data_IF_659936664313
#
_entry.id   IF_659936664313
#
_cell.length_a   1.000
_cell.length_b   1.000
_cell.length_c   1.000
_cell.angle_alpha   90.00
_cell.angle_beta   90.00
_cell.angle_gamma   90.00
#
_symmetry.space_group_name_H-M   'P 1'
#
loop_
_entity.id
_entity.type
_entity.pdbx_description
1 polymer ?
#
# COMPACT_ATOMS: atom_id res chain seq x y z
N UNK A 1 -10.96 8.97 -47.98
CA UNK A 1 -11.23 8.96 -46.33
C UNK A 1 -9.93 8.89 -46.17
N UNK A 2 -9.66 9.38 -44.85
CA UNK A 2 -8.31 9.78 -43.97
C UNK A 2 -8.74 8.25 -43.15
N UNK A 3 -7.34 7.99 -42.38
CA UNK A 3 -7.23 6.91 -41.49
C UNK A 3 -8.14 7.41 -40.35
N UNK A 4 -8.81 5.97 -40.03
CA UNK A 4 -9.65 7.02 -38.24
C UNK A 4 -8.70 6.40 -37.68
N UNK A 5 -8.01 7.45 -36.83
CA UNK A 5 -6.98 7.07 -35.72
C UNK A 5 -8.27 7.04 -34.94
N UNK A 6 -8.03 5.34 -34.71
CA UNK A 6 -8.46 5.17 -33.29
C UNK A 6 -8.20 5.28 -32.29
N UNK A 7 -8.68 6.68 -31.80
CA UNK A 7 -7.71 6.83 -30.57
C UNK A 7 -8.27 6.37 -29.27
N UNK A 8 -6.50 5.36 -28.53
CA UNK A 8 -6.80 4.58 -27.89
C UNK A 8 -7.39 5.39 -26.60
N UNK A 9 -7.99 4.94 -25.94
CA UNK A 9 -8.53 5.50 -24.77
C UNK A 9 -7.38 5.88 -23.35
N UNK A 10 -7.65 6.95 -23.29
CA UNK A 10 -6.38 7.50 -22.01
C UNK A 10 -6.60 6.31 -21.08
N UNK A 11 -5.49 6.27 -20.33
CA UNK A 11 -5.19 5.68 -18.91
C UNK A 11 -6.28 6.00 -18.01
N UNK A 12 -6.56 7.35 -17.91
CA UNK A 12 -7.52 8.15 -16.69
C UNK A 12 -9.28 7.63 -17.23
N UNK A 13 -9.26 7.44 -18.27
CA UNK A 13 -10.62 7.38 -18.75
C UNK A 13 -10.70 5.12 -18.58
N UNK A 14 -9.66 4.76 -19.03
CA UNK A 14 -10.19 3.19 -18.26
C UNK A 14 -9.87 3.08 -16.98
N UNK A 15 -9.47 3.77 -16.40
CA UNK A 15 -9.42 3.95 -14.69
C UNK A 15 -10.56 3.84 -13.86
N UNK A 16 -11.11 5.04 -14.89
CA UNK A 16 -12.38 5.28 -14.44
C UNK A 16 -13.58 4.17 -13.21
N UNK A 17 -14.04 3.80 -14.10
CA UNK A 17 -14.69 2.36 -13.31
C UNK A 17 -13.85 1.46 -12.09
N UNK A 18 -12.87 1.92 -11.56
CA UNK A 18 -11.81 1.37 -10.45
C UNK A 18 -11.49 2.47 -9.59
N UNK A 19 -11.73 3.88 -9.67
CA UNK A 19 -11.88 4.67 -8.46
C UNK A 19 -12.49 4.65 -7.61
N UNK A 20 -12.17 5.19 -6.50
CA UNK A 20 -13.41 5.15 -4.97
C UNK A 20 -13.96 4.04 -4.72
N UNK A 21 -13.17 2.96 -5.10
CA UNK A 21 -13.66 1.58 -4.92
C UNK A 21 -12.45 0.92 -3.63
N UNK A 22 -13.14 0.91 -2.38
CA UNK A 22 -12.08 -0.82 -1.83
C UNK A 22 -11.71 -1.51 -1.93
N UNK A 23 -10.19 -2.02 -2.76
CA UNK A 23 -10.06 -3.51 -2.88
C UNK A 23 -10.24 -4.27 -1.81
N UNK A 24 -10.49 -5.28 -1.25
CA UNK A 24 -10.26 -6.72 -0.53
C UNK A 24 -8.93 -6.05 0.50
N UNK A 25 -9.34 -6.39 1.88
CA UNK A 25 -8.49 -6.57 2.89
C UNK A 25 -6.91 -7.67 2.65
N UNK A 26 -6.10 -7.24 2.95
CA UNK A 26 -5.02 -7.82 2.73
C UNK A 26 -4.27 -8.34 4.14
N UNK A 27 -3.71 -9.07 4.58
CA UNK A 27 -2.75 -9.13 6.28
C UNK A 27 -1.25 -9.36 6.08
N UNK A 28 -1.06 -8.72 6.65
CA UNK A 28 0.78 -9.39 7.09
C UNK A 28 1.05 -10.63 7.19
N UNK A 29 1.87 -11.55 7.07
CA UNK A 29 2.13 -12.69 6.98
C UNK A 29 2.27 -12.99 8.76
N UNK A 30 2.83 -12.03 9.70
CA UNK A 30 3.16 -12.19 10.75
C UNK A 30 2.66 -11.17 11.78
N UNK A 31 2.48 -11.68 12.75
CA UNK A 31 1.88 -10.76 13.88
C UNK A 31 3.09 -9.54 14.58
N UNK A 32 2.53 -8.05 14.85
CA UNK A 32 3.31 -7.15 15.38
C UNK A 32 3.97 -8.06 16.40
N UNK A 33 5.96 -8.19 16.46
CA UNK A 33 6.16 -8.89 17.38
C UNK A 33 7.38 -7.50 18.25
N UNK A 34 8.01 -7.88 18.92
CA UNK A 34 9.33 -6.87 19.85
C UNK A 34 10.37 -7.41 18.62
N UNK A 35 10.72 -8.36 17.97
CA UNK A 35 11.52 -8.30 17.20
C UNK A 35 11.56 -7.72 15.85
N UNK A 36 10.42 -7.53 15.16
CA UNK A 36 10.29 -6.76 14.40
C UNK A 36 10.01 -5.17 14.56
N UNK A 37 9.70 -4.85 15.79
CA UNK A 37 9.92 -3.72 16.22
C UNK A 37 11.34 -3.28 16.75
N UNK A 38 12.03 -3.93 16.98
CA UNK A 38 13.65 -3.73 17.41
C UNK A 38 14.36 -3.61 15.93
N UNK A 39 14.46 -4.77 14.84
CA UNK A 39 14.96 -4.62 13.80
C UNK A 39 14.77 -3.12 13.19
N UNK A 40 13.66 -2.66 13.10
CA UNK A 40 13.12 -1.38 12.19
C UNK A 40 13.81 -0.39 13.73
N UNK A 41 13.45 -0.07 14.44
CA UNK A 41 14.50 0.91 15.22
C UNK A 41 16.37 0.89 15.24
N UNK A 42 16.82 -0.71 15.26
CA UNK A 42 18.27 -0.48 14.70
C UNK A 42 18.51 -0.21 13.53
N UNK A 43 17.90 -0.19 12.97
CA UNK A 43 18.01 0.56 11.46
C UNK A 43 17.49 1.91 11.46
N UNK A 44 16.68 2.78 11.76
CA UNK A 44 16.56 3.86 12.19
C UNK A 44 17.25 4.97 13.01
N UNK A 45 17.89 3.65 13.94
CA UNK A 45 18.54 4.58 15.28
C UNK A 45 17.78 5.41 15.95
N UNK A 46 16.51 4.62 16.20
CA UNK A 46 15.27 5.04 16.89
C UNK A 46 15.41 4.54 18.45
N UNK A 47 15.74 5.53 19.70
CA UNK A 47 16.10 5.03 20.49
C UNK A 47 15.14 5.27 22.00
N UNK A 48 13.58 5.09 21.51
CA UNK A 48 12.84 5.95 22.37
C UNK A 48 12.02 4.83 22.93
N UNK A 49 12.49 4.96 23.93
CA UNK A 49 12.66 3.46 24.93
C UNK A 49 10.93 3.05 25.31
N UNK A 50 9.80 3.51 24.59
CA UNK A 50 8.91 2.91 24.61
C UNK A 50 8.56 1.81 23.86
N UNK A 51 8.90 1.65 22.32
CA UNK A 51 9.67 0.86 22.04
C UNK A 51 10.55 -0.76 22.03
N UNK A 52 11.26 -0.44 23.60
CA UNK A 52 12.36 -1.39 23.96
C UNK A 52 11.93 -1.66 25.32
N UNK A 53 11.89 -1.01 26.05
CA UNK A 53 11.90 -1.27 27.56
C UNK A 53 10.34 -1.46 27.89
N UNK A 54 9.37 -2.39 28.72
CA UNK A 54 8.27 -2.84 28.86
C UNK A 54 8.57 -2.72 30.21
N UNK A 55 9.13 -2.15 31.20
CA UNK A 55 8.65 -1.88 32.61
C UNK A 55 8.75 -0.12 32.49
N UNK A 56 9.57 0.27 31.51
CA UNK A 56 9.31 1.98 30.96
C UNK A 56 7.97 2.03 30.17
N UNK A 57 7.67 1.11 29.34
CA UNK A 57 6.57 1.43 28.64
C UNK A 57 5.10 1.38 29.44
N UNK A 58 5.23 0.50 30.07
CA UNK A 58 4.01 0.43 31.44
C UNK A 58 3.66 1.73 32.18
N UNK A 59 4.71 2.29 32.30
CA UNK A 59 4.34 3.44 33.53
C UNK A 59 4.28 4.80 32.71
N UNK A 60 4.02 4.38 31.07
CA UNK A 60 3.55 5.56 30.05
C UNK A 60 2.08 5.64 30.04
N UNK A 61 1.73 6.41 29.24
CA UNK A 61 0.05 6.52 29.02
C UNK A 61 -0.35 5.46 28.03
N UNK A 62 0.60 4.80 27.32
CA UNK A 62 0.44 3.26 26.70
C UNK A 62 0.23 2.04 27.50
N UNK A 63 1.33 2.19 28.70
CA UNK A 63 1.01 1.10 29.30
C UNK A 63 1.40 -0.36 28.77
N UNK A 64 1.90 -0.27 28.03
CA UNK A 64 3.26 -1.58 27.24
C UNK A 64 4.00 -0.56 26.13
N UNK A 65 4.81 -1.87 25.51
CA UNK A 65 5.23 -1.62 24.14
C UNK A 65 4.54 -1.40 23.18
N UNK A 66 4.95 -0.36 22.37
CA UNK A 66 4.22 0.08 21.22
C UNK A 66 5.60 0.17 20.16
N UNK A 67 4.95 -0.19 18.69
CA UNK A 67 5.62 0.09 17.78
C UNK A 67 5.74 1.40 17.21
N UNK A 68 6.76 2.05 16.52
CA UNK A 68 6.94 3.43 16.09
C UNK A 68 5.68 3.68 15.04
N UNK A 69 5.35 4.23 14.85
CA UNK A 69 4.07 4.87 14.14
C UNK A 69 4.75 4.58 12.62
N UNK A 70 5.81 5.37 12.13
CA UNK A 70 6.48 5.03 11.04
C UNK A 70 6.81 3.82 10.83
N UNK A 71 6.95 2.64 11.60
CA UNK A 71 6.95 1.25 11.06
C UNK A 71 5.61 1.02 10.19
N UNK A 72 4.53 1.34 10.56
CA UNK A 72 3.58 1.00 9.68
C UNK A 72 3.90 0.70 8.07
N UNK A 73 4.26 1.69 7.52
CA UNK A 73 4.55 1.37 5.59
C UNK A 73 5.64 -0.14 6.00
N UNK A 74 6.93 0.00 6.68
CA UNK A 74 7.81 -1.09 6.26
C UNK A 74 6.96 -2.30 6.73
N UNK A 75 6.22 -2.56 8.06
CA UNK A 75 5.66 -3.64 8.66
C UNK A 75 4.99 -4.30 7.40
N UNK A 76 4.17 -3.87 6.70
CA UNK A 76 2.63 -3.48 5.71
C UNK A 76 3.38 -4.10 4.54
N UNK A 77 4.22 -3.63 4.02
CA UNK A 77 4.87 -3.72 2.75
C UNK A 77 5.00 -5.10 2.11
N UNK A 78 4.90 -5.50 1.14
CA UNK A 78 5.33 -6.16 0.87
C UNK A 78 6.82 -7.07 0.29
N UNK A 79 6.51 -8.46 0.97
CA UNK A 79 8.07 -8.50 0.89
C UNK A 79 8.54 -9.07 -0.16
N UNK A 80 9.90 -8.44 -0.43
CA UNK A 80 10.37 -8.52 -2.23
C UNK A 80 10.59 -10.08 -2.43
N UNK A 81 10.74 -11.35 -1.90
CA UNK A 81 10.92 -12.45 -1.95
C UNK A 81 9.90 -13.05 -1.09
N UNK A 82 9.25 -14.50 -1.49
CA UNK A 82 8.14 -15.66 -0.45
C UNK A 82 8.29 -16.64 -1.31
N UNK A 83 8.42 -17.72 -0.09
CA UNK A 83 9.04 -19.57 -0.93
C UNK A 83 7.39 -19.23 -1.77
N UNK A 84 6.82 -20.40 -3.09
CA UNK A 84 5.83 -20.16 -3.65
C UNK A 84 4.92 -20.94 -2.77
N UNK A 85 4.87 -21.96 -2.42
CA UNK A 85 4.08 -22.64 -1.01
C UNK A 85 3.20 -21.45 -0.16
N UNK A 86 4.20 -20.56 0.16
CA UNK A 86 3.43 -19.67 1.31
C UNK A 86 2.76 -18.27 0.45
N UNK A 87 2.82 -18.17 -0.54
CA UNK A 87 2.37 -17.10 -1.38
C UNK A 87 1.23 -17.67 -1.88
N UNK A 88 0.74 -19.11 -2.17
CA UNK A 88 -0.56 -19.89 -2.10
C UNK A 88 -1.23 -19.26 -0.61
N UNK A 89 -0.07 -20.28 0.06
CA UNK A 89 -1.32 -19.72 1.53
C UNK A 89 -1.47 -18.26 1.54
N UNK A 90 -0.78 -17.31 1.89
CA UNK A 90 -1.53 -15.96 1.70
C UNK A 90 -2.47 -15.70 0.73
N UNK A 91 -2.37 -16.10 -0.56
CA UNK A 91 -3.72 -15.85 -1.11
C UNK A 91 -4.92 -16.48 -0.72
N UNK A 92 -4.76 -17.66 -0.28
CA UNK A 92 -6.21 -18.15 0.20
C UNK A 92 -6.78 -17.58 1.94
N UNK A 93 -5.38 -17.07 2.31
CA UNK A 93 -5.80 -16.04 3.74
C UNK A 93 -6.62 -15.07 2.98
N UNK A 94 -6.15 -14.00 2.07
CA UNK A 94 -6.55 -13.07 1.58
C UNK A 94 -8.24 -13.05 1.36
N UNK A 95 -8.01 -14.05 0.50
CA UNK A 95 -9.99 -14.19 0.03
C UNK A 95 -10.86 -14.93 0.72
N UNK A 96 -10.45 -15.68 2.42
CA UNK A 96 -10.88 -15.72 2.99
C UNK A 96 -11.57 -14.88 4.30
N UNK A 97 -10.59 -13.82 4.07
CA UNK A 97 -11.14 -12.05 5.11
C UNK A 97 -12.05 -11.50 4.23
N UNK A 98 -12.73 -11.74 2.84
CA UNK A 98 -13.73 -11.10 2.24
C UNK A 98 -14.61 -11.97 2.24
N UNK A 99 -15.38 -12.07 3.15
CA UNK A 99 -16.71 -12.67 3.30
C UNK A 99 -17.82 -11.77 4.11
N UNK A 100 -18.51 -11.89 2.64
CA UNK A 100 -20.72 -11.34 2.64
C UNK A 100 -20.76 -10.09 2.23
N UNK A 101 -20.02 -9.23 1.51
CA UNK A 101 -20.67 -7.71 1.31
C UNK A 101 -19.80 -7.38 -0.02
N UNK A 102 -19.16 -8.18 -0.53
CA UNK A 102 -18.45 -8.08 -2.08
C UNK A 102 -19.03 -8.80 -2.89
N UNK A 103 -20.09 -9.20 -3.38
CA UNK A 103 -19.98 -9.86 -4.43
C UNK A 103 -19.77 -9.39 -5.76
N UNK A 104 -19.06 -9.03 -6.47
CA UNK A 104 -18.04 -9.02 -7.53
C UNK A 104 -16.24 -9.57 -7.17
N UNK A 105 -16.16 -10.25 -7.68
CA UNK A 105 -14.81 -11.13 -7.62
C UNK A 105 -13.95 -9.79 -7.68
N UNK A 106 -13.77 -9.42 -6.64
CA UNK A 106 -13.28 -7.14 -6.38
C UNK A 106 -11.72 -7.83 -6.37
N UNK A 107 -11.45 -7.62 -7.48
CA UNK A 107 -9.58 -7.18 -7.70
C UNK A 107 -9.62 -5.92 -7.27
N UNK A 108 -8.83 -5.95 -6.70
CA UNK A 108 -8.44 -4.18 -5.97
C UNK A 108 -8.06 -3.45 -7.01
N UNK A 109 -8.73 -2.38 -6.98
CA UNK A 109 -8.98 -1.45 -8.36
C UNK A 109 -7.23 -0.78 -8.42
N UNK A 110 -6.51 -0.41 -7.41
CA UNK A 110 -4.87 -0.82 -7.51
C UNK A 110 -3.99 -1.78 -8.44
N UNK A 111 -4.79 -2.87 -8.44
CA UNK A 111 -3.99 -4.24 -9.75
C UNK A 111 -4.69 -3.50 -11.28
N UNK A 112 -5.75 -3.37 -10.66
CA UNK A 112 -6.15 -2.85 -12.30
C UNK A 112 -5.71 -1.85 -13.12
N UNK A 113 -5.76 -0.71 -12.28
CA UNK A 113 -5.72 0.54 -12.62
C UNK A 113 -3.65 0.60 -13.13
N UNK A 114 -2.84 -0.11 -12.54
CA UNK A 114 -1.55 -0.58 -12.59
C UNK A 114 -1.48 -1.21 -13.84
N UNK A 115 -2.01 -2.31 -14.11
CA UNK A 115 -2.18 -3.01 -15.09
C UNK A 115 -2.29 -2.12 -16.66
N UNK A 116 -3.26 -1.23 -16.37
CA UNK A 116 -3.86 -0.01 -17.45
C UNK A 116 -2.81 0.65 -18.02
N UNK A 117 -1.93 1.03 -16.96
CA UNK A 117 -0.65 1.71 -16.72
C UNK A 117 0.71 0.93 -17.46
N UNK A 118 0.49 -0.57 -17.12
CA UNK A 118 1.36 -1.24 -18.12
C UNK A 118 1.13 -1.60 -19.06
N UNK A 119 -0.02 -1.88 -19.72
CA UNK A 119 -0.48 -1.93 -21.42
C UNK A 119 -0.39 -0.22 -22.13
N UNK A 120 -0.40 0.60 -21.20
CA UNK A 120 0.55 1.96 -21.99
C UNK A 120 1.79 2.23 -22.20
N UNK A 121 2.41 1.15 -21.21
CA UNK A 121 4.19 1.76 -21.70
C UNK A 121 4.39 2.18 -20.26
N UNK A 122 3.60 2.57 -19.20
CA UNK A 122 4.16 3.31 -17.95
C UNK A 122 4.15 2.18 -16.76
N UNK A 123 5.44 1.84 -17.17
CA UNK A 123 5.94 0.63 -16.03
C UNK A 123 6.83 0.96 -14.82
N UNK A 124 7.51 2.15 -15.01
CA UNK A 124 8.81 2.57 -14.19
C UNK A 124 7.67 3.27 -12.92
N UNK A 125 7.76 3.45 -11.38
CA UNK A 125 7.30 4.00 -10.74
C UNK A 125 8.04 4.70 -9.77
N UNK A 126 7.78 5.68 -9.79
CA UNK A 126 8.31 7.01 -8.64
C UNK A 126 7.19 7.53 -7.21
N UNK A 127 7.81 7.22 -6.08
CA UNK A 127 6.87 7.86 -4.99
C UNK A 127 7.12 9.86 -5.23
N UNK A 128 6.17 10.02 -5.60
CA UNK A 128 5.98 11.62 -5.96
C UNK A 128 5.93 12.46 -4.49
N UNK A 129 4.72 11.59 -3.57
CA UNK A 129 4.19 12.17 -2.06
C UNK A 129 3.67 11.05 -1.81
N UNK A 130 4.34 11.11 0.04
CA UNK A 130 3.23 10.38 0.83
C UNK A 130 3.14 10.90 2.17
N UNK A 131 1.61 10.90 2.19
CA UNK A 131 1.52 11.54 3.55
C UNK A 131 0.60 10.34 4.93
N UNK A 132 0.57 10.09 5.90
CA UNK A 132 0.72 9.19 6.81
C UNK A 132 0.09 9.86 7.50
N UNK A 133 -1.17 9.50 8.07
CA UNK A 133 -2.48 10.40 9.82
C UNK A 133 -1.89 8.39 10.26
N UNK A 134 -1.07 9.18 11.69
CA UNK A 134 -1.02 7.81 12.63
C UNK A 134 -1.97 8.08 13.42
N UNK A 135 -3.15 7.25 13.56
CA UNK A 135 -4.37 7.71 14.56
C UNK A 135 -4.44 7.07 15.78
N UNK A 136 -3.95 5.53 15.76
CA UNK A 136 -3.59 4.99 17.38
C UNK A 136 -2.48 3.88 17.40
N UNK A 137 -1.77 4.22 18.96
CA UNK A 137 -1.23 3.18 18.89
C UNK A 137 -0.91 1.70 18.23
N UNK A 138 -0.34 0.87 18.08
CA UNK A 138 -0.03 -0.20 17.53
C UNK A 138 1.27 -1.07 18.37
N UNK A 139 1.35 -2.45 18.50
CA UNK A 139 2.49 -3.19 18.86
C UNK A 139 2.29 -4.62 18.87
N UNK A 140 2.70 -5.32 20.14
CA UNK A 140 3.10 -6.97 20.29
C UNK A 140 1.57 -6.78 21.15
N UNK A 141 0.72 -7.79 21.03
CA UNK A 141 -0.75 -8.07 21.30
C UNK A 141 -1.96 -8.16 20.58
N UNK A 142 -1.77 -6.84 19.25
CA UNK A 142 -2.43 -6.30 18.62
C UNK A 142 -2.94 -7.42 17.40
N UNK A 143 -1.83 -8.28 17.56
CA UNK A 143 -1.72 -10.04 16.20
C UNK A 143 -0.88 -9.10 14.41
N UNK A 144 -2.06 -9.23 13.63
CA UNK A 144 -1.22 -8.83 12.16
C UNK A 144 -1.89 -7.95 11.81
N UNK A 145 -1.72 -7.07 10.54
CA UNK A 145 -1.54 -5.79 10.60
C UNK A 145 -2.86 -5.82 9.31
N UNK A 146 -3.93 -5.39 8.91
CA UNK A 146 -4.61 -5.47 7.79
C UNK A 146 -5.01 -4.18 7.07
N UNK A 147 -4.41 -4.36 5.95
CA UNK A 147 -4.56 -3.08 4.96
C UNK A 147 -5.31 -3.27 3.96
N UNK A 148 -6.45 -2.19 3.15
CA UNK A 148 -6.83 -1.86 2.20
C UNK A 148 -6.54 -0.79 1.41
N UNK A 149 -6.95 -0.66 0.51
CA UNK A 149 -6.02 0.18 -0.55
C UNK A 149 -7.59 0.74 -1.77
N UNK A 150 -7.95 1.55 -1.70
CA UNK A 150 -8.28 2.08 -3.24
C UNK A 150 -7.52 3.32 -3.83
N UNK A 151 -7.75 3.24 -5.26
CA UNK A 151 -7.44 4.43 -5.97
C UNK A 151 -8.34 5.95 -6.06
N UNK A 152 -7.92 6.59 -5.70
CA UNK A 152 -8.42 8.11 -5.50
C UNK A 152 -8.94 8.82 -6.56
N UNK A 153 -7.50 9.03 -7.34
CA UNK A 153 -7.21 9.91 -8.60
C UNK A 153 -6.16 9.20 -9.68
N UNK A 154 -6.83 9.46 -11.07
CA UNK A 154 -5.77 9.45 -12.09
C UNK A 154 -5.32 10.48 -13.06
N UNK A 155 -4.24 11.15 -12.48
CA UNK A 155 -4.15 12.33 -13.29
C UNK A 155 -4.16 11.84 -14.97
N UNK A 156 -4.39 12.94 -15.78
CA UNK A 156 -3.91 13.12 -17.31
C UNK A 156 -2.29 12.70 -17.39
N UNK A 157 -2.38 12.40 -18.90
CA UNK A 157 -1.03 11.73 -19.01
C UNK A 157 0.00 13.38 -19.38
N UNK A 158 1.45 13.63 -18.26
CA UNK A 158 2.10 14.57 -17.91
C UNK A 158 3.22 13.91 -18.68
N UNK A 159 3.78 15.17 -19.52
CA UNK A 159 5.39 15.04 -20.05
C UNK A 159 6.21 15.56 -18.48
N UNK A 160 7.28 14.76 -17.93
CA UNK A 160 7.79 15.24 -16.55
C UNK A 160 9.21 15.00 -17.28
N UNK A 161 10.25 15.03 -16.24
CA UNK A 161 11.70 15.31 -16.47
C UNK A 161 12.16 13.90 -16.69
N UNK A 162 11.35 12.89 -15.98
CA UNK A 162 11.85 11.58 -16.08
C UNK A 162 11.48 10.57 -17.16
N UNK A 163 9.94 11.36 -18.18
CA UNK A 163 9.61 10.27 -19.33
C UNK A 163 7.97 10.87 -19.09
N UNK A 164 7.24 10.61 -20.40
CA UNK A 164 5.81 10.65 -20.14
C UNK A 164 5.29 9.90 -19.24
N UNK A 165 4.22 9.78 -18.49
CA UNK A 165 3.70 9.28 -17.61
C UNK A 165 2.58 9.72 -16.52
N UNK A 166 1.64 9.35 -15.95
CA UNK A 166 0.66 9.72 -14.83
C UNK A 166 0.64 9.95 -13.51
N UNK A 167 0.01 10.33 -12.84
CA UNK A 167 0.22 10.67 -11.39
C UNK A 167 -0.98 9.77 -11.17
N UNK A 168 -1.06 8.56 -10.40
CA UNK A 168 -2.05 7.51 -9.48
C UNK A 168 -2.01 7.81 -7.77
N UNK A 169 -3.13 8.53 -7.49
CA UNK A 169 -3.41 8.42 -6.16
C UNK A 169 -3.86 7.44 -5.71
N UNK A 170 -3.43 7.01 -4.75
CA UNK A 170 -4.04 5.78 -3.97
C UNK A 170 -4.23 6.04 -2.26
N UNK A 171 -5.38 5.67 -1.61
CA UNK A 171 -5.45 5.43 -0.03
C UNK A 171 -5.12 4.21 0.53
N UNK A 172 -4.91 4.05 1.74
CA UNK A 172 -5.12 3.06 2.69
C UNK A 172 -5.24 3.45 3.72
N UNK A 173 -6.06 2.30 3.99
CA UNK A 173 -6.35 2.08 4.99
C UNK A 173 -5.78 0.75 6.45
N UNK A 174 -5.14 1.40 7.50
CA UNK A 174 -4.30 -0.35 8.49
C UNK A 174 -5.11 -0.25 9.62
N UNK A 175 -5.34 -1.87 10.00
CA UNK A 175 -6.49 -1.77 10.49
C UNK A 175 -5.21 -2.82 11.78
N UNK A 176 -5.44 -3.00 13.28
CA UNK A 176 -5.07 -4.22 13.95
C UNK A 176 -5.86 -5.69 13.46
N UNK A 177 -5.23 -6.65 13.67
CA UNK A 177 -5.98 -7.95 14.00
C UNK A 177 -7.44 -8.05 14.87
N UNK A 178 -6.63 -7.99 15.83
CA UNK A 178 -7.09 -7.65 17.23
C UNK A 178 -8.06 -6.54 17.41
N UNK A 179 -9.58 -6.71 17.93
CA UNK A 179 -10.73 -5.61 17.74
C UNK A 179 -10.21 -4.40 16.74
N UNK A 180 -10.30 -4.74 15.59
CA UNK A 180 -9.97 -3.96 13.86
C UNK A 180 -10.09 -2.41 14.29
N UNK A 181 -9.14 -2.29 15.20
CA UNK A 181 -8.73 -0.67 15.19
C UNK A 181 -8.01 -0.18 13.98
N UNK A 182 -8.28 0.89 13.88
CA UNK A 182 -8.59 2.22 12.80
C UNK A 182 -6.83 2.68 13.49
N UNK A 183 -5.46 1.93 12.43
CA UNK A 183 -4.75 2.89 13.49
C UNK A 183 -3.51 3.34 12.35
N UNK A 184 -4.17 3.58 11.53
CA UNK A 184 -3.36 4.66 9.93
C UNK A 184 -4.19 4.85 8.85
N UNK A 185 -3.88 6.06 8.62
CA UNK A 185 -4.32 6.12 6.94
C UNK A 185 -2.73 6.64 6.30
N UNK A 186 -3.09 6.39 4.63
CA UNK A 186 -2.02 6.89 3.94
C UNK A 186 -2.38 7.03 2.82
N UNK A 187 -2.03 8.37 2.23
CA UNK A 187 -2.31 8.83 0.73
C UNK A 187 -0.56 8.88 0.28
N UNK A 188 -0.76 7.79 -1.24
CA UNK A 188 -0.04 7.70 -1.74
C UNK A 188 0.18 8.70 -3.23
N UNK A 189 1.12 9.23 -3.81
CA UNK A 189 0.67 10.12 -5.17
C UNK A 189 2.10 9.07 -5.75
N UNK A 190 2.30 8.29 -6.22
CA UNK A 190 2.49 7.42 -7.57
C UNK A 190 2.89 8.06 -8.92
N UNK A 191 3.72 8.53 -9.51
CA UNK A 191 4.32 8.72 -10.86
C UNK A 191 4.90 7.32 -11.60
N UNK A 192 3.65 7.09 -12.50
CA UNK A 192 4.22 5.70 -13.50
C UNK A 192 4.24 6.29 -14.98
N UNK A 193 5.66 6.42 -15.45
CA UNK A 193 5.93 6.73 -16.57
C UNK A 193 6.77 5.73 -17.68
N UNK A 194 6.91 5.66 -18.42
CA UNK A 194 8.00 5.26 -19.22
C UNK A 194 9.28 6.04 -19.67
N UNK A 195 10.57 5.10 -18.58
CA UNK A 195 11.67 5.68 -18.52
C UNK A 195 12.50 5.78 -19.83
N UNK A 196 12.00 5.44 -20.73
CA UNK A 196 13.01 5.44 -22.33
C UNK A 196 12.82 6.98 -22.66
N UNK A 197 13.31 7.64 -22.07
CA UNK A 197 13.46 9.15 -22.16
C UNK A 197 14.62 9.45 -24.00
N UNK A 198 14.66 8.34 -24.78
CA UNK A 198 14.50 8.28 -25.93
C UNK A 198 13.67 8.69 -26.67
N UNK A 199 13.51 9.99 -27.15
CA UNK A 199 12.78 10.40 -28.36
C UNK A 199 13.08 9.40 -29.58
N UNK A 200 12.07 8.73 -30.41
CA UNK A 200 12.24 7.85 -31.07
C UNK A 200 13.11 9.22 -32.31
N UNK A 201 14.37 9.50 -32.80
CA UNK A 201 14.36 9.39 -33.98
C UNK A 201 14.11 9.40 -35.38
#
# INVERSE_FOLDING_TARGET
>A
MGPVETTANSVRELAQPFINRWGPFSMTRDAVSETAIRRFCEVAEDGNPVYWDKEFAERTRFGRVIAPPQSLFSMTFAPWWTPDFLKKKSSDETAALDTVENTEKSVSGVIRVYGICDDHGFTVNTVASQEVEYIAPFGPGDGRLKMRSMITEVSEEKQVRVGRGVFVTSTTEYRTETGNRLIGRSILVLLRYNADGSTNK
#
